data_IF_807733441263
#
_entry.id   IF_807733441263
#
_cell.length_a   1.000
_cell.length_b   1.000
_cell.length_c   1.000
_cell.angle_alpha   90.00
_cell.angle_beta   90.00
_cell.angle_gamma   90.00
#
_symmetry.space_group_name_H-M   'P 1'
#
loop_
_entity.id
_entity.type
_entity.pdbx_description
1 polymer ?
#
# COMPACT_ATOMS: atom_id res chain seq x y z
N UNK A 1 20.68 -0.11 -0.17
CA UNK A 1 21.61 0.99 -1.16
C UNK A 1 21.51 2.17 -0.22
N UNK A 2 22.74 2.43 0.67
CA UNK A 2 22.96 3.47 1.12
C UNK A 2 23.51 4.94 0.33
N UNK A 3 23.64 4.55 -0.82
CA UNK A 3 23.81 5.65 -1.82
C UNK A 3 22.89 5.69 -2.90
N UNK A 4 21.81 5.22 -2.99
CA UNK A 4 20.57 5.31 -3.85
C UNK A 4 19.91 6.49 -3.56
N UNK A 5 19.46 7.38 -5.15
CA UNK A 5 18.50 8.51 -4.97
C UNK A 5 16.98 8.08 -4.32
N UNK A 6 16.82 6.86 -3.87
CA UNK A 6 15.66 6.30 -3.30
C UNK A 6 15.67 6.41 -1.59
N UNK A 7 17.45 6.55 -1.31
CA UNK A 7 17.68 6.92 0.14
C UNK A 7 17.95 8.14 0.55
N UNK A 8 17.40 9.19 0.82
CA UNK A 8 17.95 10.76 0.56
C UNK A 8 18.78 10.99 2.11
N UNK A 9 20.02 11.82 0.73
CA UNK A 9 20.68 12.20 2.07
C UNK A 9 20.89 13.33 2.77
N UNK A 10 19.76 14.16 2.53
CA UNK A 10 19.17 15.12 2.82
C UNK A 10 18.60 14.71 4.68
N UNK A 11 19.07 15.23 6.25
CA UNK A 11 18.61 14.31 7.17
C UNK A 11 17.33 14.37 7.26
N UNK A 12 16.62 15.37 7.42
CA UNK A 12 15.40 15.33 7.90
C UNK A 12 14.47 14.81 6.51
N UNK A 13 14.72 14.67 5.41
CA UNK A 13 14.01 13.86 4.57
C UNK A 13 14.32 12.45 5.03
N UNK A 14 15.23 12.27 5.33
CA UNK A 14 15.63 10.53 5.66
C UNK A 14 15.02 10.48 6.92
N UNK A 15 14.42 11.13 8.20
CA UNK A 15 14.44 11.01 9.10
C UNK A 15 12.42 10.89 9.29
N UNK A 16 12.45 11.44 7.77
CA UNK A 16 10.81 11.12 7.65
C UNK A 16 10.76 9.99 6.96
N UNK A 17 10.99 9.61 6.01
CA UNK A 17 11.22 8.18 5.35
C UNK A 17 10.87 6.95 6.28
N UNK A 18 12.03 7.66 7.28
CA UNK A 18 12.32 5.96 8.52
C UNK A 18 10.96 6.19 9.38
N UNK A 19 10.78 7.38 9.30
CA UNK A 19 8.90 7.35 10.10
C UNK A 19 7.67 6.51 9.55
N UNK A 20 8.16 7.02 8.30
CA UNK A 20 6.60 6.13 7.34
C UNK A 20 7.15 4.99 7.38
N UNK A 21 8.40 4.55 7.33
CA UNK A 21 8.96 3.00 6.54
C UNK A 21 8.41 2.57 8.30
N UNK A 22 8.46 3.38 9.21
CA UNK A 22 8.09 2.62 10.86
C UNK A 22 6.61 2.59 11.29
N UNK A 23 5.82 3.33 10.93
CA UNK A 23 4.46 3.31 10.90
C UNK A 23 4.20 2.13 9.86
N UNK A 24 4.80 1.76 8.69
CA UNK A 24 4.44 0.80 8.08
C UNK A 24 4.30 -0.50 9.01
N UNK A 25 6.01 -0.70 9.50
CA UNK A 25 6.21 -2.00 9.91
C UNK A 25 5.48 -2.26 11.02
N UNK A 26 5.35 -1.24 11.80
CA UNK A 26 4.83 -1.31 13.60
C UNK A 26 2.93 -1.36 13.28
N UNK A 27 2.54 -0.54 12.35
CA UNK A 27 1.16 -0.66 12.22
C UNK A 27 0.74 -0.79 11.01
N UNK A 28 0.69 -0.41 9.92
CA UNK A 28 0.18 -0.55 8.80
C UNK A 28 0.20 -2.14 8.20
N UNK A 29 1.45 -2.72 8.23
CA UNK A 29 1.75 -4.17 7.73
C UNK A 29 1.16 -5.47 9.30
N UNK A 30 1.38 -4.75 10.24
CA UNK A 30 0.34 -6.02 10.48
C UNK A 30 -1.16 -6.20 10.80
N UNK A 31 -1.84 -4.72 11.22
CA UNK A 31 -3.12 -5.31 10.26
C UNK A 31 -3.30 -5.54 9.36
N UNK A 32 -2.48 -5.28 8.25
CA UNK A 32 -2.72 -5.84 6.74
C UNK A 32 -2.74 -6.92 6.82
N UNK A 33 -2.27 -7.79 7.36
CA UNK A 33 -1.51 -9.23 7.33
C UNK A 33 -2.73 -10.19 8.03
N UNK A 34 -3.46 -9.39 9.66
CA UNK A 34 -4.27 -9.67 10.29
C UNK A 34 -5.46 -9.57 9.40
N UNK A 35 -5.82 -8.62 8.20
CA UNK A 35 -7.08 -8.77 7.46
C UNK A 35 -6.68 -9.90 6.54
N UNK A 36 -5.54 -9.61 5.47
CA UNK A 36 -5.47 -10.56 4.52
C UNK A 36 -5.12 -12.35 5.04
N UNK A 37 -4.40 -12.20 5.92
CA UNK A 37 -3.99 -14.19 5.69
C UNK A 37 -5.27 -14.84 6.41
N UNK A 38 -6.24 -14.43 7.27
CA UNK A 38 -7.61 -15.67 7.46
C UNK A 38 -7.90 -15.70 6.11
N UNK A 39 -8.05 -14.61 5.31
CA UNK A 39 -8.63 -15.01 4.15
C UNK A 39 -8.34 -15.95 3.03
N UNK A 40 -6.55 -15.80 3.07
CA UNK A 40 -5.43 -16.61 2.55
C UNK A 40 -5.82 -18.39 2.91
N UNK A 41 -5.91 -17.68 4.50
CA UNK A 41 -5.55 -19.59 4.77
C UNK A 41 -7.33 -20.77 4.66
N UNK A 42 -8.18 -19.79 4.58
CA UNK A 42 -9.80 -20.15 4.76
C UNK A 42 -10.33 -20.06 3.63
N UNK A 43 -9.80 -19.57 2.11
CA UNK A 43 -10.77 -19.64 1.51
C UNK A 43 -11.65 -18.96 1.16
N UNK A 44 -11.96 -17.77 2.56
CA UNK A 44 -13.12 -16.99 2.87
C UNK A 44 -12.94 -15.56 2.67
N UNK A 45 -14.31 -14.83 1.93
CA UNK A 45 -14.19 -13.51 2.29
C UNK A 45 -14.01 -12.56 3.71
N UNK A 46 -13.44 -11.40 3.76
CA UNK A 46 -13.36 -10.94 4.88
C UNK A 46 -15.31 -10.70 5.40
N UNK A 47 -15.05 -10.92 7.05
CA UNK A 47 -16.78 -10.19 7.51
C UNK A 47 -16.33 -8.48 7.50
N UNK A 48 -17.93 -7.91 7.41
CA UNK A 48 -17.87 -6.59 7.50
C UNK A 48 -17.02 -5.96 8.83
N UNK A 49 -17.34 -6.55 10.02
CA UNK A 49 -16.40 -6.10 10.96
C UNK A 49 -14.61 -6.18 10.58
N UNK A 50 -14.36 -7.18 10.04
CA UNK A 50 -12.90 -7.38 9.41
C UNK A 50 -12.75 -5.91 8.18
N UNK A 51 -13.49 -5.98 7.60
CA UNK A 51 -13.18 -5.00 6.42
C UNK A 51 -13.41 -3.46 7.40
N UNK A 52 -14.29 -3.35 8.04
CA UNK A 52 -14.03 -2.00 9.37
C UNK A 52 -12.75 -2.23 9.91
N UNK A 53 -12.19 -2.71 10.39
CA UNK A 53 -11.16 -2.75 11.33
C UNK A 53 -10.12 -2.63 10.19
N UNK A 54 -9.93 -3.12 9.55
CA UNK A 54 -9.12 -2.99 8.25
C UNK A 54 -9.00 -1.58 7.77
N UNK A 55 -10.51 -1.19 7.07
CA UNK A 55 -10.56 0.96 7.17
C UNK A 55 -10.35 1.38 7.61
N UNK A 56 -10.09 1.51 9.14
CA UNK A 56 -9.84 2.48 10.22
C UNK A 56 -8.87 1.61 11.08
N UNK A 57 -7.79 0.69 10.56
CA UNK A 57 -6.70 0.82 10.92
C UNK A 57 -5.69 0.53 9.98
N UNK A 58 -5.69 0.68 8.22
CA UNK A 58 -4.77 0.05 7.77
C UNK A 58 -5.41 1.57 6.68
N UNK A 59 -6.26 1.73 5.98
CA UNK A 59 -6.62 2.37 5.04
C UNK A 59 -6.24 4.40 5.06
N UNK A 60 -7.24 4.39 6.64
CA UNK A 60 -6.99 6.04 7.02
C UNK A 60 -5.41 6.26 7.86
N UNK A 61 -4.56 5.00 7.93
CA UNK A 61 -3.06 5.11 8.15
C UNK A 61 -2.72 5.49 6.75
N UNK A 62 -3.13 4.94 5.71
CA UNK A 62 -2.39 5.24 4.08
C UNK A 62 -2.53 6.85 3.59
N UNK A 63 -3.93 7.22 4.21
CA UNK A 63 -4.00 8.68 3.70
C UNK A 63 -3.47 10.06 4.33
N UNK A 64 -3.00 9.39 5.42
CA UNK A 64 -2.20 10.52 6.40
C UNK A 64 -0.40 9.63 5.54
N UNK A 65 -0.08 8.69 5.74
CA UNK A 65 1.54 8.14 5.46
C UNK A 65 1.49 8.73 3.90
N UNK A 66 0.89 8.94 3.19
CA UNK A 66 0.98 9.00 1.45
C UNK A 66 0.78 10.67 1.08
N UNK A 67 0.22 11.75 2.04
CA UNK A 67 0.09 12.71 2.51
C UNK A 67 -0.24 13.50 1.51
N UNK A 68 -0.27 14.49 0.90
CA UNK A 68 -0.76 15.70 -0.36
C UNK A 68 0.39 15.80 -0.70
N UNK A 69 1.50 15.21 -0.95
CA UNK A 69 2.97 15.74 -1.90
C UNK A 69 3.14 14.51 -3.04
N UNK A 70 3.63 14.75 -3.96
CA UNK A 70 3.88 14.33 -5.26
C UNK A 70 4.11 12.65 -4.89
N UNK A 71 5.18 12.48 -4.03
CA UNK A 71 5.68 11.19 -3.22
C UNK A 71 6.05 11.16 -2.06
N UNK A 72 5.25 10.13 -0.85
CA UNK A 72 5.31 10.39 0.47
C UNK A 72 6.48 10.89 1.19
N UNK A 73 7.20 10.49 0.90
CA UNK A 73 8.60 11.84 1.31
C UNK A 73 8.32 13.49 0.97
N UNK A 74 8.31 13.66 -0.48
CA UNK A 74 8.51 14.88 -1.28
C UNK A 74 8.37 14.45 -2.72
N UNK A 75 9.13 15.46 -3.48
CA UNK A 75 8.73 15.56 -4.93
C UNK A 75 9.81 14.16 -5.68
N UNK A 76 10.79 13.43 -4.61
CA UNK A 76 11.31 12.16 -5.47
C UNK A 76 10.77 11.04 -4.92
N UNK A 77 11.22 9.69 -5.50
CA UNK A 77 10.23 8.51 -5.43
C UNK A 77 11.43 8.05 -4.31
N UNK A 78 11.06 7.54 -3.16
CA UNK A 78 11.82 7.12 -1.94
C UNK A 78 11.44 5.11 -1.75
N UNK A 79 12.21 4.71 -0.78
CA UNK A 79 12.20 3.51 -0.50
C UNK A 79 10.37 3.58 0.21
N UNK A 80 10.13 4.31 1.19
CA UNK A 80 9.04 4.59 1.68
C UNK A 80 7.86 4.50 0.40
N UNK A 81 8.17 5.20 -0.45
CA UNK A 81 7.05 4.48 -2.09
C UNK A 81 7.15 3.09 -2.13
N UNK A 82 8.27 2.67 -2.54
CA UNK A 82 8.11 1.40 -2.69
C UNK A 82 7.84 0.46 -1.70
N UNK A 83 7.91 0.40 -0.49
CA UNK A 83 7.23 0.12 0.75
C UNK A 83 5.73 0.02 0.67
N UNK A 84 5.25 1.53 0.18
CA UNK A 84 3.78 1.65 0.20
C UNK A 84 3.26 1.08 -0.81
N UNK A 85 3.72 0.97 -2.09
CA UNK A 85 2.99 0.63 -3.03
C UNK A 85 2.71 -1.23 -3.05
N UNK A 86 3.98 -1.63 -2.31
CA UNK A 86 3.82 -3.05 -2.76
C UNK A 86 2.65 -3.60 -1.68
N UNK A 87 2.01 -2.87 -0.84
CA UNK A 87 0.80 -2.98 -0.14
C UNK A 87 -0.47 -2.18 -1.14
N UNK A 88 -0.65 -1.46 -1.10
CA UNK A 88 -1.76 -1.19 -1.92
C UNK A 88 -1.47 -1.32 -3.43
N UNK A 89 -0.74 -2.53 -4.03
CA UNK A 89 -0.70 -3.10 -5.22
C UNK A 89 -1.95 -4.36 -4.65
N UNK A 90 -2.05 -4.90 -3.22
CA UNK A 90 -2.89 -6.32 -3.46
C UNK A 90 -4.14 -6.05 -2.62
N UNK A 91 -4.16 -4.18 -2.67
CA UNK A 91 -5.98 -4.03 -2.09
C UNK A 91 -6.37 -2.90 -3.12
N UNK A 92 -5.38 -2.08 -3.51
CA UNK A 92 -6.28 -0.96 -4.40
C UNK A 92 -7.57 -1.64 -5.55
N UNK A 93 -6.98 -2.74 -6.39
CA UNK A 93 -7.62 -3.17 -7.60
C UNK A 93 -8.80 -3.90 -7.06
N UNK A 94 -9.35 -4.65 -5.80
CA UNK A 94 -10.29 -4.95 -4.95
C UNK A 94 -11.35 -3.96 -4.81
N UNK A 95 -12.67 -3.83 -5.37
CA UNK A 95 -13.08 -2.87 -5.28
C UNK A 95 -14.44 -3.01 -4.35
N UNK A 96 -14.47 -4.51 -3.78
CA UNK A 96 -15.24 -4.49 -2.76
C UNK A 96 -14.29 -4.07 -0.94
N UNK A 97 -13.38 -4.37 -1.39
CA UNK A 97 -12.25 -3.54 0.41
C UNK A 97 -11.91 -2.15 0.01
N UNK A 98 -11.21 -1.76 -1.45
CA UNK A 98 -10.80 -0.21 -1.39
C UNK A 98 -11.68 0.74 -2.38
N UNK A 99 -12.50 1.29 -1.91
CA UNK A 99 -13.56 2.35 -2.50
C UNK A 99 -12.84 3.56 -2.61
N UNK A 100 -11.99 3.99 -4.04
CA UNK A 100 -11.33 5.36 -4.74
C UNK A 100 -12.49 6.27 -4.32
N UNK A 101 -13.80 6.46 -4.07
CA UNK A 101 -14.23 7.64 -3.81
C UNK A 101 -13.73 8.05 -2.26
N UNK A 102 -14.34 7.34 -1.50
CA UNK A 102 -13.69 7.32 -0.21
C UNK A 102 -12.31 7.53 0.02
N UNK A 103 -11.33 6.89 -0.66
CA UNK A 103 -9.71 7.10 -0.35
C UNK A 103 -9.13 7.87 -1.99
N UNK A 104 -9.33 9.28 -2.31
CA UNK A 104 -8.92 9.81 -3.48
C UNK A 104 -7.42 9.92 -3.67
N UNK A 105 -7.15 10.46 -2.65
CA UNK A 105 -5.93 10.58 -2.35
C UNK A 105 -5.04 9.49 -2.26
N UNK A 106 -5.38 8.18 -1.65
CA UNK A 106 -4.25 7.30 -1.91
C UNK A 106 -4.67 6.70 -3.47
N UNK A 107 -6.16 6.43 -3.62
CA UNK A 107 -6.14 6.14 -5.53
C UNK A 107 -4.86 6.93 -6.15
N UNK A 108 -5.08 8.11 -6.47
CA UNK A 108 -4.26 9.14 -6.94
C UNK A 108 -2.73 8.54 -6.90
N UNK A 109 -2.02 8.61 -5.48
CA UNK A 109 -0.88 8.19 -5.33
C UNK A 109 -0.27 6.76 -5.72
N UNK A 110 -1.36 5.56 -5.40
CA UNK A 110 -1.09 4.38 -6.03
C UNK A 110 -1.30 4.82 -8.18
N UNK A 111 -1.90 5.27 -8.13
CA UNK A 111 -1.71 5.38 -9.80
C UNK A 111 -0.50 5.63 -10.87
N UNK A 112 -0.14 7.24 -9.37
CA UNK A 112 0.97 7.99 -10.07
C UNK A 112 2.70 7.11 -9.81
N UNK A 113 2.48 6.19 -8.92
CA UNK A 113 3.79 5.74 -8.54
C UNK A 113 3.64 4.28 -8.96
N UNK A 114 3.10 3.66 -9.36
CA UNK A 114 3.05 2.78 -10.34
C UNK A 114 3.06 2.49 -11.58
N UNK A 115 2.82 4.36 -12.32
CA UNK A 115 3.14 4.07 -13.61
C UNK A 115 4.47 5.06 -13.68
N UNK A 116 5.37 5.34 -12.47
CA UNK A 116 6.32 5.77 -12.45
C UNK A 116 7.47 4.56 -12.31
N UNK A 117 7.08 3.01 -12.08
CA UNK A 117 7.98 2.24 -11.67
C UNK A 117 8.13 1.25 -12.86
N UNK A 118 9.50 1.38 -13.45
CA UNK A 118 9.28 0.96 -14.82
C UNK A 118 8.57 -0.83 -15.27
N UNK A 119 9.14 -1.66 -13.99
CA UNK A 119 9.17 -2.38 -14.04
C UNK A 119 7.68 -3.28 -13.04
N UNK A 120 7.14 -2.16 -12.54
CA UNK A 120 5.64 -2.54 -11.76
C UNK A 120 4.93 -3.31 -12.86
N UNK A 121 4.67 -3.25 -14.42
CA UNK A 121 3.67 -3.71 -15.29
C UNK A 121 4.23 -5.51 -15.43
N UNK A 122 5.58 -5.55 -15.70
CA UNK A 122 6.22 -6.36 -15.58
C UNK A 122 6.22 -7.67 -14.79
N UNK A 123 6.32 -7.22 -12.76
CA UNK A 123 6.72 -8.32 -12.14
C UNK A 123 5.74 -7.83 -11.01
N UNK A 124 4.68 -7.14 -11.20
CA UNK A 124 4.06 -7.02 -10.04
C UNK A 124 2.51 -7.18 -10.58
N UNK A 125 2.59 -6.52 -11.85
CA UNK A 125 0.99 -7.01 -12.56
C UNK A 125 0.54 -8.11 -12.59
N UNK A 126 1.22 -9.31 -12.87
CA UNK A 126 0.91 -10.72 -12.70
C UNK A 126 0.27 -10.83 -11.79
N UNK A 127 0.84 -11.14 -10.50
CA UNK A 127 0.49 -11.12 -9.04
C UNK A 127 -0.67 -10.29 -8.38
N UNK A 128 -0.92 -9.05 -9.28
CA UNK A 128 -1.79 -8.57 -9.10
C UNK A 128 -3.31 -9.00 -9.33
N UNK A 129 -3.19 -9.68 -10.99
CA UNK A 129 -4.29 -9.97 -11.64
C UNK A 129 -4.66 -11.59 -11.23
N UNK A 130 -3.65 -12.34 -10.40
CA UNK A 130 -3.85 -13.75 -9.87
C UNK A 130 -4.12 -13.70 -8.28
N UNK A 131 -3.94 -12.05 -7.76
CA UNK A 131 -4.69 -11.84 -6.42
C UNK A 131 -5.87 -11.57 -7.02
N UNK A 132 -6.44 -10.39 -7.60
CA UNK A 132 -7.84 -10.62 -8.54
C UNK A 132 -8.24 -11.74 -8.11
N UNK A 133 -8.14 -12.36 -8.99
CA UNK A 133 -8.52 -13.97 -9.53
C UNK A 133 -8.79 -15.00 -8.31
N UNK A 134 -7.58 -14.86 -7.57
CA UNK A 134 -7.78 -15.67 -6.37
C UNK A 134 -9.30 -14.70 -5.14
N UNK A 135 -9.47 -13.99 -5.71
CA UNK A 135 -10.30 -13.25 -4.92
C UNK A 135 -11.46 -13.45 -4.75
N UNK A 136 -11.58 -13.52 -6.51
CA UNK A 136 -12.85 -13.91 -6.56
C UNK A 136 -13.54 -15.32 -6.30
N UNK A 137 -12.60 -16.22 -5.97
CA UNK A 137 -12.86 -17.62 -5.82
C UNK A 137 -13.21 -17.86 -4.37
N UNK A 138 -12.57 -16.56 -3.51
CA UNK A 138 -13.56 -16.87 -2.21
C UNK A 138 -15.05 -16.81 -1.13
N UNK A 139 -14.81 -17.61 -0.69
CA UNK A 139 -16.59 -17.98 -0.02
C UNK A 139 -17.27 -16.73 0.85
#
# INVERSE_FOLDING_TARGET
>A
APTSELNPKNVQKRAYMDQILSVVATHIQPNFSAFSIPSFRTNKKPSAESIKKFEDGVLKAFDVVVGDKKFAVGDNLTLADIRLISLLACIVPLADIFDRSKYPKVASYYDRVSGQLPYFEELIRPHIDERAKFWKTLQ
#
